data_IF_180958379918
#
_entry.id   IF_180958379918
#
_cell.length_a   1.000
_cell.length_b   1.000
_cell.length_c   1.000
_cell.angle_alpha   90.00
_cell.angle_beta   90.00
_cell.angle_gamma   90.00
#
_symmetry.space_group_name_H-M   'P 1'
#
loop_
_entity.id
_entity.type
_entity.pdbx_description
1 polymer ?
#
# COMPACT_ATOMS: atom_id res chain seq x y z
N UNK A 1 -12.21 5.64 20.05
CA UNK A 1 -11.39 3.88 19.51
C UNK A 1 -11.90 3.58 18.13
N UNK A 2 -12.86 3.13 17.90
CA UNK A 2 -13.57 2.75 16.82
C UNK A 2 -13.07 3.56 15.46
N UNK A 3 -13.57 4.92 16.10
CA UNK A 3 -13.25 6.16 14.73
C UNK A 3 -11.57 6.68 14.37
N UNK A 4 -10.99 5.80 15.25
CA UNK A 4 -9.54 6.02 15.47
C UNK A 4 -8.96 5.09 13.95
N UNK A 5 -9.36 3.69 13.93
CA UNK A 5 -8.99 2.75 13.15
C UNK A 5 -9.66 3.16 11.84
N UNK A 6 -10.98 3.51 11.54
CA UNK A 6 -11.69 4.00 10.53
C UNK A 6 -10.92 5.27 9.64
N UNK A 7 -10.48 5.99 10.73
CA UNK A 7 -9.00 7.23 10.18
C UNK A 7 -8.09 6.38 9.72
N UNK A 8 -7.41 6.03 10.69
CA UNK A 8 -6.13 4.63 9.80
C UNK A 8 -6.66 4.27 8.62
N UNK A 9 -7.45 3.81 8.33
CA UNK A 9 -7.83 2.90 7.25
C UNK A 9 -8.18 3.91 5.89
N UNK A 10 -8.87 5.30 6.14
CA UNK A 10 -8.87 5.73 5.23
C UNK A 10 -7.74 6.53 4.65
N UNK A 11 -6.91 6.75 5.91
CA UNK A 11 -5.44 7.78 5.74
C UNK A 11 -4.63 6.80 4.58
N UNK A 12 -4.48 5.39 5.03
CA UNK A 12 -4.39 4.17 4.24
C UNK A 12 -4.54 3.69 2.97
N UNK A 13 -5.55 3.88 2.57
CA UNK A 13 -6.29 4.28 0.96
C UNK A 13 -5.78 5.39 0.50
N UNK A 14 -6.07 6.73 0.63
CA UNK A 14 -5.49 8.05 0.52
C UNK A 14 -3.84 7.48 0.03
N UNK A 15 -2.89 7.05 0.83
CA UNK A 15 -1.97 6.87 0.80
C UNK A 15 -1.46 6.34 -0.39
N UNK A 16 -2.40 5.16 -0.32
CA UNK A 16 -1.88 3.80 -1.38
C UNK A 16 -2.07 4.73 -2.85
N UNK A 17 -3.69 5.55 -2.91
CA UNK A 17 -3.81 5.99 -4.47
C UNK A 17 -2.51 6.55 -4.60
N UNK A 18 -1.77 7.65 -3.57
CA UNK A 18 -0.72 8.67 -4.42
C UNK A 18 0.49 7.66 -4.61
N UNK A 19 0.57 6.73 -3.74
CA UNK A 19 1.84 6.09 -4.02
C UNK A 19 2.07 5.42 -5.55
N UNK A 20 0.84 4.68 -5.71
CA UNK A 20 0.36 4.28 -7.22
C UNK A 20 -0.07 5.02 -8.44
N UNK A 21 -0.36 6.58 -8.04
CA UNK A 21 0.00 7.29 -9.28
C UNK A 21 1.44 8.02 -9.12
N UNK A 22 2.28 8.19 -8.28
CA UNK A 22 4.05 8.64 -8.31
C UNK A 22 4.45 7.53 -8.94
N UNK A 23 3.94 6.65 -8.97
CA UNK A 23 4.52 4.75 -9.19
C UNK A 23 4.02 5.46 -11.04
N UNK A 24 3.40 5.35 -11.26
CA UNK A 24 3.07 5.25 -12.36
C UNK A 24 3.42 6.54 -13.56
N UNK A 25 2.99 7.73 -12.47
CA UNK A 25 3.86 8.82 -13.41
C UNK A 25 5.25 8.86 -13.47
N UNK A 26 6.11 8.23 -12.50
CA UNK A 26 7.22 8.07 -12.61
C UNK A 26 8.10 6.82 -14.00
N UNK A 27 7.29 6.04 -14.05
CA UNK A 27 6.96 4.99 -15.51
C UNK A 27 7.14 5.48 -16.60
N UNK A 28 6.14 6.47 -16.24
CA UNK A 28 5.92 6.98 -17.86
C UNK A 28 6.70 8.12 -17.83
N UNK A 29 7.55 8.88 -17.13
CA UNK A 29 8.66 9.50 -17.57
C UNK A 29 10.20 8.77 -18.10
N UNK A 30 10.05 7.46 -17.49
CA UNK A 30 10.84 7.21 -17.25
C UNK A 30 11.49 5.49 -18.16
N UNK A 31 10.46 5.25 -18.77
CA UNK A 31 10.66 4.13 -19.69
C UNK A 31 9.75 4.12 -20.96
N UNK A 32 10.03 3.61 -22.19
CA UNK A 32 9.20 4.31 -23.36
C UNK A 32 8.36 2.92 -23.45
N UNK A 33 8.05 1.92 -22.78
CA UNK A 33 7.04 1.32 -22.51
C UNK A 33 6.25 1.54 -21.26
N UNK A 34 4.77 1.62 -21.13
CA UNK A 34 4.04 1.62 -20.36
C UNK A 34 3.45 0.66 -19.25
N UNK A 35 3.79 0.22 -17.46
CA UNK A 35 3.52 -0.63 -17.64
C UNK A 35 2.80 -0.15 -15.89
N UNK A 36 1.53 -0.17 -16.29
CA UNK A 36 1.01 0.84 -15.07
C UNK A 36 0.41 -0.35 -14.04
N UNK A 37 0.30 0.04 -12.82
CA UNK A 37 -0.14 -0.68 -11.54
C UNK A 37 -1.58 -1.50 -11.76
N UNK A 38 -1.82 -2.30 -11.79
CA UNK A 38 -2.70 -3.16 -11.51
C UNK A 38 -3.89 -2.27 -10.44
N UNK A 39 -5.77 -1.89 -11.07
CA UNK A 39 -6.32 -1.35 -9.66
C UNK A 39 -6.13 -2.22 -8.63
N UNK A 40 -6.06 -3.82 -8.57
CA UNK A 40 -5.80 -4.71 -7.79
C UNK A 40 -4.92 -4.17 -6.65
N UNK A 41 -3.91 -3.71 -7.03
CA UNK A 41 -2.96 -3.50 -6.50
C UNK A 41 -3.04 -2.40 -4.67
N UNK A 42 -3.97 -1.73 -5.06
CA UNK A 42 -4.52 0.06 -4.64
C UNK A 42 -4.86 -0.41 -3.07
N UNK A 43 -5.85 -1.83 -3.19
CA UNK A 43 -6.22 -2.18 -1.68
C UNK A 43 -5.14 -3.09 -1.51
N UNK A 44 -4.65 -3.17 -1.51
CA UNK A 44 -3.54 -4.42 -0.85
C UNK A 44 -2.16 -3.77 -0.71
N UNK A 45 -1.78 -2.65 -0.57
CA UNK A 45 -0.86 -1.42 -0.64
C UNK A 45 -1.45 -0.60 0.83
N UNK A 46 -2.97 -0.59 1.01
CA UNK A 46 -4.06 0.03 1.79
C UNK A 46 -4.05 -0.53 2.95
N UNK A 47 -4.30 -1.87 2.56
CA UNK A 47 -4.22 -2.61 3.80
C UNK A 47 -3.07 -3.39 4.28
N UNK A 48 -2.07 -2.80 3.60
CA UNK A 48 -0.23 -2.96 4.24
C UNK A 48 -0.05 -2.16 5.29
N UNK A 49 -0.30 -0.72 4.50
CA UNK A 49 -0.10 0.90 4.65
C UNK A 49 -1.35 0.51 6.42
N UNK A 50 -2.52 -0.01 6.62
CA UNK A 50 -2.75 0.16 7.41
C UNK A 50 -2.68 -0.65 8.79
N UNK A 51 -2.17 -1.91 8.43
CA UNK A 51 -1.41 -2.66 9.30
C UNK A 51 -0.36 -2.50 10.19
N UNK A 52 0.50 -1.65 9.22
CA UNK A 52 1.45 -1.25 9.66
C UNK A 52 1.15 0.26 10.78
N UNK A 53 0.32 1.05 10.54
CA UNK A 53 0.15 2.09 11.52
C UNK A 53 -1.34 1.32 12.48
N UNK A 54 -1.64 0.45 12.28
CA UNK A 54 -2.25 -0.17 13.67
C UNK A 54 -1.19 -1.23 14.56
N UNK A 55 -0.42 -1.46 13.78
CA UNK A 55 1.45 -1.91 14.94
C UNK A 55 1.85 -0.94 15.71
N UNK A 56 2.02 0.41 14.77
CA UNK A 56 2.60 1.41 15.44
C UNK A 56 1.35 2.32 16.81
N UNK A 57 0.40 2.41 16.80
CA UNK A 57 -0.57 2.82 17.26
C UNK A 57 -0.74 1.78 18.66
N UNK A 58 -0.82 0.38 18.63
CA UNK A 58 -0.49 -0.94 19.67
C UNK A 58 0.70 -0.68 20.29
N UNK A 59 1.86 0.70 19.92
CA UNK A 59 2.96 -0.09 20.44
C UNK A 59 3.67 -0.93 20.45
N UNK A 60 3.67 -1.83 18.82
CA UNK A 60 4.34 -3.31 18.54
C UNK A 60 5.25 -2.33 17.83
N UNK A 61 6.43 -2.24 18.14
CA UNK A 61 7.77 -1.80 17.46
C UNK A 61 8.53 -3.27 16.95
N UNK A 62 7.89 -3.80 16.52
CA UNK A 62 7.95 -5.13 16.59
C UNK A 62 8.11 -5.23 14.77
N UNK A 63 9.66 -6.30 14.39
CA UNK A 63 10.14 -6.04 12.74
C UNK A 63 8.95 -6.27 11.86
N UNK A 64 8.96 -5.50 10.62
CA UNK A 64 8.53 -5.33 9.80
C UNK A 64 8.64 -6.76 8.92
N UNK A 65 7.65 -7.75 9.20
CA UNK A 65 7.82 -8.94 8.67
C UNK A 65 6.94 -8.50 7.13
N UNK A 66 7.97 -7.92 6.44
CA UNK A 66 7.13 -8.06 4.57
C UNK A 66 6.93 -9.30 4.34
N UNK A 67 5.83 -9.21 3.93
CA UNK A 67 4.77 -10.65 3.58
C UNK A 67 5.57 -11.21 2.24
N UNK A 68 5.98 -12.45 2.45
CA UNK A 68 6.51 -13.18 1.41
C UNK A 68 5.72 -12.74 0.09
N UNK A 69 6.11 -11.75 -1.17
CA UNK A 69 5.92 -11.77 -2.29
C UNK A 69 5.30 -12.82 -2.96
N UNK A 70 4.23 -13.32 -2.76
CA UNK A 70 3.70 -14.74 -3.16
C UNK A 70 3.53 -14.46 -4.73
N UNK A 71 4.31 -14.79 -5.88
CA UNK A 71 4.85 -14.88 -6.66
C UNK A 71 3.35 -15.69 -8.15
N UNK A 72 2.78 -16.14 -7.00
CA UNK A 72 1.08 -16.39 -7.65
C UNK A 72 0.40 -15.33 -7.49
N UNK A 73 0.55 -14.64 -7.71
CA UNK A 73 -0.42 -12.97 -8.34
C UNK A 73 -0.32 -12.72 -9.61
N UNK A 74 0.52 -13.41 -10.42
CA UNK A 74 0.55 -13.40 -11.97
C UNK A 74 0.62 -14.86 -12.88
N UNK A 75 -0.33 -15.88 -12.10
CA UNK A 75 -0.96 -16.14 -13.20
C UNK A 75 -2.64 -16.08 -13.08
#
# INVERSE_FOLDING_TARGET
MQDAYKELMFRSFKDAMDVVADYNEWVEESFDRQVPVPPGAVPQVAMMLYQSRVREQMGEVGEFDFPDFQNRMYE
#
